data_IF_459292839408
#
_entry.id   IF_459292839408
#
_cell.length_a   1.000
_cell.length_b   1.000
_cell.length_c   1.000
_cell.angle_alpha   90.00
_cell.angle_beta   90.00
_cell.angle_gamma   90.00
#
_symmetry.space_group_name_H-M   'P 1'
#
loop_
_entity.id
_entity.type
_entity.pdbx_description
1 polymer ?
#
# COMPACT_ATOMS: atom_id res chain seq x y z
N UNK A 1 37.96 -29.10 33.56
CA UNK A 1 38.57 -28.57 32.71
C UNK A 1 38.23 -29.77 31.41
N UNK A 2 37.13 -29.08 31.00
CA UNK A 2 36.27 -29.83 29.96
C UNK A 2 35.19 -28.60 29.11
N UNK A 3 35.77 -27.70 29.02
CA UNK A 3 35.21 -26.55 28.31
C UNK A 3 35.32 -26.46 26.65
N UNK A 4 34.38 -27.90 26.19
CA UNK A 4 33.92 -28.53 25.22
C UNK A 4 34.15 -27.41 24.31
N UNK A 5 35.07 -27.32 23.32
CA UNK A 5 34.65 -26.93 21.92
C UNK A 5 33.45 -26.64 21.77
N UNK A 6 32.37 -25.72 22.19
CA UNK A 6 30.67 -25.79 21.24
C UNK A 6 31.57 -25.19 20.00
N UNK A 7 31.57 -26.23 19.21
CA UNK A 7 31.63 -25.92 17.79
C UNK A 7 30.40 -24.97 17.42
N UNK A 8 30.48 -23.47 17.58
CA UNK A 8 29.35 -22.70 16.62
C UNK A 8 28.39 -23.59 15.27
N UNK A 9 27.96 -24.21 15.14
CA UNK A 9 27.62 -24.79 14.24
C UNK A 9 26.55 -23.52 13.73
N UNK A 10 27.02 -23.16 12.09
CA UNK A 10 26.58 -22.33 11.61
C UNK A 10 25.10 -22.90 10.98
N UNK A 11 24.26 -22.36 11.19
CA UNK A 11 22.66 -22.58 10.90
C UNK A 11 23.08 -22.01 9.00
N UNK A 12 23.52 -22.54 8.31
CA UNK A 12 24.02 -21.89 6.60
C UNK A 12 22.95 -21.36 6.18
N UNK A 13 21.30 -21.36 6.44
CA UNK A 13 20.31 -20.99 5.67
C UNK A 13 19.30 -19.91 6.78
N UNK A 14 19.86 -19.93 7.96
CA UNK A 14 19.48 -19.29 8.79
C UNK A 14 19.24 -17.75 8.07
N UNK A 15 17.10 -17.55 8.35
CA UNK A 15 16.86 -16.17 7.86
C UNK A 15 16.47 -16.09 6.22
N UNK A 16 17.64 -17.12 5.71
CA UNK A 16 17.81 -17.00 4.37
C UNK A 16 16.10 -17.59 3.40
N UNK A 17 16.00 -17.20 2.15
CA UNK A 17 15.49 -17.34 1.06
C UNK A 17 15.65 -18.58 0.58
N UNK A 18 14.57 -20.20 1.02
CA UNK A 18 15.06 -21.02 0.27
C UNK A 18 14.20 -21.82 -0.57
N UNK A 19 14.67 -22.48 -1.45
CA UNK A 19 13.77 -23.43 -2.50
C UNK A 19 14.07 -24.95 -1.88
N UNK A 20 12.62 -25.53 -1.84
CA UNK A 20 13.01 -26.98 -1.05
C UNK A 20 13.02 -27.83 -2.33
N UNK A 21 13.69 -29.01 -2.20
CA UNK A 21 14.29 -30.28 -3.03
C UNK A 21 14.52 -31.12 -2.64
N UNK A 22 14.60 -32.55 -3.50
CA UNK A 22 15.01 -33.66 -3.05
C UNK A 22 14.62 -34.59 -2.18
N UNK A 23 13.08 -33.99 -1.72
CA UNK A 23 12.26 -34.65 -1.16
C UNK A 23 11.13 -35.26 -1.78
N UNK A 24 11.38 -37.27 -0.77
CA UNK A 24 10.73 -38.11 -1.86
C UNK A 24 9.15 -38.11 -1.21
N UNK A 25 8.04 -37.63 -2.08
CA UNK A 25 6.82 -38.03 -2.00
C UNK A 25 6.13 -36.37 -1.18
N UNK A 26 4.58 -36.48 -0.76
CA UNK A 26 4.06 -35.57 -0.13
C UNK A 26 4.63 -35.43 1.14
N UNK A 27 4.64 -34.77 1.91
CA UNK A 27 5.08 -34.19 3.89
C UNK A 27 3.99 -33.82 4.18
N UNK A 28 3.81 -33.71 5.86
CA UNK A 28 2.87 -32.62 6.59
C UNK A 28 3.31 -31.67 6.87
N UNK A 29 2.66 -30.76 6.85
CA UNK A 29 3.06 -29.19 7.07
C UNK A 29 2.76 -29.18 8.58
N UNK A 30 3.12 -28.33 9.38
CA UNK A 30 2.64 -27.91 11.09
C UNK A 30 1.34 -27.73 11.00
N UNK A 31 0.16 -27.67 10.04
CA UNK A 31 -0.74 -27.40 10.32
C UNK A 31 -1.34 -28.68 9.51
N UNK A 32 -1.37 -29.74 9.69
CA UNK A 32 -1.67 -31.18 9.03
C UNK A 32 -2.14 -30.86 7.92
N UNK A 33 -1.89 -30.05 6.84
CA UNK A 33 -2.05 -30.02 5.19
C UNK A 33 -1.25 -30.96 4.88
N UNK A 34 -1.58 -32.14 3.31
CA UNK A 34 -0.31 -32.97 3.07
C UNK A 34 0.02 -31.98 1.88
N UNK A 35 0.98 -32.26 1.32
CA UNK A 35 1.47 -31.20 -0.28
C UNK A 35 2.80 -31.96 -0.72
N UNK A 36 3.14 -31.69 -1.58
CA UNK A 36 4.45 -31.75 -1.75
C UNK A 36 5.52 -30.69 -2.41
N UNK A 37 6.55 -30.68 -1.79
CA UNK A 37 7.46 -28.95 -1.14
C UNK A 37 8.30 -28.95 -2.14
N UNK A 38 8.44 -29.91 -3.33
CA UNK A 38 9.42 -29.26 -3.89
C UNK A 38 9.24 -28.34 -4.93
N UNK A 39 9.77 -27.70 -5.12
CA UNK A 39 9.97 -26.34 -5.64
C UNK A 39 9.24 -25.19 -5.14
N UNK A 40 8.34 -25.47 -3.79
CA UNK A 40 8.39 -24.25 -3.24
C UNK A 40 9.81 -23.29 -2.48
N UNK A 41 9.46 -22.16 -2.56
CA UNK A 41 9.98 -21.40 -2.07
C UNK A 41 9.39 -20.66 -0.80
N UNK A 42 10.31 -20.32 -0.23
CA UNK A 42 9.71 -20.06 1.88
C UNK A 42 11.20 -19.14 2.27
N UNK A 43 11.39 -18.76 3.59
CA UNK A 43 12.51 -18.53 4.20
C UNK A 43 12.50 -19.44 5.44
N UNK A 44 13.65 -20.07 5.65
CA UNK A 44 14.33 -20.77 6.63
C UNK A 44 14.31 -20.22 7.77
N UNK A 45 14.00 -20.88 9.17
CA UNK A 45 14.61 -20.65 10.62
C UNK A 45 14.87 -21.79 10.70
N UNK A 46 16.40 -22.01 11.73
CA UNK A 46 16.73 -23.09 12.30
C UNK A 46 15.72 -22.97 13.66
N UNK A 47 15.38 -24.46 14.31
CA UNK A 47 14.79 -25.16 15.11
C UNK A 47 15.61 -26.07 15.56
N UNK A 48 16.18 -25.34 17.06
CA UNK A 48 16.90 -26.05 17.92
C UNK A 48 16.10 -27.37 18.18
N UNK A 49 14.81 -27.60 18.66
CA UNK A 49 14.13 -28.65 19.43
C UNK A 49 14.63 -29.80 18.34
N UNK A 50 14.37 -29.53 17.14
CA UNK A 50 14.27 -30.65 16.01
C UNK A 50 15.62 -30.86 14.93
N UNK A 51 16.13 -29.83 15.28
CA UNK A 51 17.84 -30.11 14.46
C UNK A 51 17.24 -29.87 13.41
N UNK A 52 16.45 -29.03 12.92
CA UNK A 52 15.73 -29.40 11.19
C UNK A 52 15.70 -27.74 11.20
N UNK A 53 15.29 -27.48 10.02
CA UNK A 53 15.00 -25.90 9.21
C UNK A 53 13.39 -26.07 9.42
N UNK A 54 12.63 -24.97 9.83
CA UNK A 54 11.09 -24.88 10.01
C UNK A 54 11.24 -23.71 8.81
N UNK A 55 10.89 -23.86 7.17
CA UNK A 55 10.53 -23.60 6.02
C UNK A 55 8.86 -22.72 6.38
N UNK A 56 8.99 -21.37 6.16
CA UNK A 56 7.78 -20.88 6.20
C UNK A 56 8.11 -20.48 4.66
N UNK A 57 7.15 -21.16 4.12
CA UNK A 57 6.93 -21.06 2.37
C UNK A 57 5.72 -19.72 1.93
N UNK A 58 6.07 -19.43 1.22
CA UNK A 58 5.21 -18.25 0.52
C UNK A 58 3.99 -18.17 0.84
N UNK A 59 3.34 -19.53 0.30
CA UNK A 59 1.79 -19.87 0.63
C UNK A 59 1.60 -20.00 2.36
N UNK A 60 2.39 -19.48 3.02
CA UNK A 60 2.09 -19.55 4.29
C UNK A 60 2.37 -20.97 5.21
N UNK A 61 2.70 -21.86 4.43
CA UNK A 61 2.77 -23.62 5.12
C UNK A 61 4.21 -23.18 6.01
N UNK A 62 4.54 -23.83 6.83
CA UNK A 62 5.93 -24.49 8.03
C UNK A 62 5.92 -25.70 7.88
N UNK A 63 7.80 -25.75 7.09
CA UNK A 63 7.58 -26.85 6.77
C UNK A 63 9.10 -27.58 7.49
N UNK A 64 9.16 -28.59 8.04
CA UNK A 64 10.90 -29.37 8.44
C UNK A 64 11.34 -29.66 8.00
N UNK A 65 12.53 -28.87 7.21
CA UNK A 65 13.30 -29.82 6.35
C UNK A 65 14.48 -29.72 6.60
N UNK A 66 15.26 -30.77 6.55
CA UNK A 66 17.03 -30.82 6.69
C UNK A 66 17.45 -29.82 5.79
N UNK A 67 18.69 -29.94 6.31
CA UNK A 67 19.67 -28.45 5.29
C UNK A 67 19.82 -28.91 4.04
N UNK A 68 20.27 -30.42 3.75
CA UNK A 68 20.12 -31.13 2.29
C UNK A 68 19.18 -31.08 1.52
N UNK A 69 17.87 -30.71 1.67
CA UNK A 69 17.01 -30.56 0.79
C UNK A 69 16.58 -29.08 0.70
N UNK A 70 17.45 -28.17 1.06
CA UNK A 70 17.59 -26.83 1.20
C UNK A 70 18.69 -26.00 0.13
N UNK A 71 17.59 -25.35 -0.92
CA UNK A 71 19.21 -24.75 -1.38
C UNK A 71 18.76 -23.29 -1.35
N UNK A 72 19.54 -21.63 -1.76
CA UNK A 72 19.42 -20.54 -2.11
C UNK A 72 18.37 -20.31 -2.80
N UNK A 73 17.38 -19.72 -2.56
CA UNK A 73 16.40 -19.19 -3.27
C UNK A 73 16.82 -18.48 -4.66
N UNK A 74 16.68 -18.37 -6.09
CA UNK A 74 16.83 -17.50 -6.96
C UNK A 74 15.62 -16.45 -7.31
N UNK A 75 15.77 -15.42 -6.71
CA UNK A 75 14.89 -14.08 -7.05
C UNK A 75 14.47 -13.81 -8.61
N UNK A 76 13.28 -13.87 -8.60
CA UNK A 76 12.98 -13.90 -10.08
C UNK A 76 12.75 -12.25 -9.97
N UNK A 77 12.73 -11.14 -11.35
CA UNK A 77 12.80 -9.93 -10.76
C UNK A 77 11.20 -9.30 -10.99
N UNK A 78 10.87 -8.86 -10.27
CA UNK A 78 9.43 -8.00 -10.64
C UNK A 78 8.08 -8.14 -11.96
N UNK A 79 8.70 -7.92 -12.89
CA UNK A 79 8.52 -7.52 -13.97
C UNK A 79 8.39 -8.74 -14.97
N UNK A 80 9.22 -9.48 -14.39
CA UNK A 80 9.00 -11.47 -14.95
C UNK A 80 8.47 -12.07 -13.77
N UNK A 81 7.37 -11.45 -12.90
CA UNK A 81 6.17 -12.03 -11.89
C UNK A 81 6.72 -12.42 -10.62
N UNK A 82 8.63 -12.02 -10.19
CA UNK A 82 8.92 -11.85 -9.44
C UNK A 82 8.48 -10.89 -8.23
N UNK A 83 9.89 -10.42 -7.15
CA UNK A 83 9.67 -9.62 -6.41
C UNK A 83 11.29 -8.79 -6.39
N UNK A 84 11.05 -7.98 -5.43
CA UNK A 84 12.56 -7.27 -4.92
C UNK A 84 12.48 -8.31 -3.38
N UNK A 85 11.91 -8.08 -2.27
CA UNK A 85 12.09 -8.52 -1.12
C UNK A 85 11.29 -9.00 -1.05
N UNK A 86 11.32 -10.16 0.09
CA UNK A 86 10.28 -10.83 0.89
C UNK A 86 10.17 -10.19 2.44
N UNK A 87 9.35 -10.52 2.23
CA UNK A 87 8.58 -9.58 4.29
C UNK A 87 9.74 -10.03 5.05
N UNK A 88 9.84 -8.97 6.15
CA UNK A 88 11.36 -9.03 7.13
C UNK A 88 11.00 -10.31 8.04
N UNK A 89 12.23 -10.72 8.70
CA UNK A 89 11.62 -11.97 9.71
C UNK A 89 11.69 -10.89 11.36
N UNK A 90 10.93 -11.09 12.19
CA UNK A 90 11.22 -10.61 13.29
C UNK A 90 12.75 -9.59 13.97
N UNK A 91 13.18 -8.61 14.08
CA UNK A 91 14.22 -8.04 14.21
C UNK A 91 15.02 -7.62 13.09
N UNK A 92 14.53 -7.63 11.35
CA UNK A 92 14.89 -7.08 10.70
C UNK A 92 14.18 -6.00 10.25
N UNK A 93 13.44 -5.58 10.78
CA UNK A 93 12.42 -4.37 10.08
C UNK A 93 13.17 -3.47 9.71
N UNK A 94 14.29 -2.40 10.64
CA UNK A 94 15.00 -1.20 10.38
C UNK A 94 15.81 -1.62 9.17
N UNK A 95 16.42 -2.48 8.18
CA UNK A 95 17.72 -2.91 7.44
C UNK A 95 16.22 -2.76 6.56
N UNK A 96 15.21 -3.73 6.18
CA UNK A 96 14.13 -3.91 5.59
C UNK A 96 13.60 -2.59 4.88
N UNK A 97 13.39 -1.70 6.29
CA UNK A 97 12.46 -0.19 5.37
C UNK A 97 13.84 0.35 4.81
N UNK A 98 15.13 0.28 5.20
CA UNK A 98 16.16 1.63 4.32
C UNK A 98 16.28 0.69 2.94
N UNK A 99 16.28 -0.62 2.86
CA UNK A 99 16.72 -1.69 1.57
C UNK A 99 15.04 -0.57 0.54
N UNK A 100 13.61 -1.14 0.68
CA UNK A 100 13.02 -1.16 0.50
C UNK A 100 12.26 0.63 -0.10
N UNK A 101 13.06 1.37 1.24
CA UNK A 101 12.76 2.92 0.77
C UNK A 101 13.95 3.48 -0.46
N UNK A 102 14.83 3.33 -0.21
CA UNK A 102 15.88 2.97 -1.05
C UNK A 102 15.71 2.29 -2.70
N UNK A 103 14.88 1.37 -2.68
CA UNK A 103 14.59 0.87 -3.68
C UNK A 103 13.10 1.99 -4.67
N UNK A 104 12.57 2.28 -3.59
CA UNK A 104 10.98 2.69 -4.43
C UNK A 104 12.16 4.72 -4.68
N UNK A 105 13.29 4.43 -4.34
CA UNK A 105 13.48 6.34 -4.74
C UNK A 105 14.62 5.54 -5.88
N UNK A 106 15.03 4.67 -6.37
CA UNK A 106 15.87 4.48 -7.48
C UNK A 106 14.74 3.92 -8.78
N UNK A 107 13.86 3.54 -8.15
CA UNK A 107 12.56 2.61 -9.36
C UNK A 107 11.88 2.98 -9.85
N UNK A 108 10.94 3.65 -8.47
CA UNK A 108 9.93 4.86 -8.25
C UNK A 108 8.88 3.61 -7.87
N UNK A 109 9.19 2.32 -7.53
CA UNK A 109 8.20 1.45 -6.72
C UNK A 109 8.98 -0.12 -6.40
N UNK A 110 8.47 -0.68 -5.71
CA UNK A 110 8.93 -2.01 -4.98
C UNK A 110 7.86 -2.91 -4.96
N UNK A 111 8.35 -4.30 -5.16
CA UNK A 111 7.38 -5.37 -5.03
C UNK A 111 7.97 -6.42 -3.64
N UNK A 112 7.17 -6.74 -2.74
CA UNK A 112 7.51 -7.48 -1.28
C UNK A 112 6.21 -8.65 -1.46
N UNK A 113 7.27 -9.95 -1.57
CA UNK A 113 6.26 -11.02 -1.09
C UNK A 113 6.31 -11.45 0.16
N UNK A 114 5.15 -11.76 0.69
CA UNK A 114 4.12 -11.81 1.62
C UNK A 114 4.57 -13.20 2.10
N UNK A 115 3.93 -14.13 3.29
CA UNK A 115 4.34 -15.20 3.64
C UNK A 115 2.53 -15.56 4.34
N UNK A 116 1.79 -15.68 3.71
CA UNK A 116 0.21 -15.71 4.61
C UNK A 116 -0.17 -17.04 4.02
N UNK A 117 -1.04 -17.77 4.98
CA UNK A 117 -1.60 -18.86 4.46
C UNK A 117 -2.91 -19.16 3.94
N UNK A 118 -3.59 -19.88 2.88
CA UNK A 118 -4.24 -20.06 1.78
C UNK A 118 -5.98 -19.99 2.62
N UNK A 119 -6.28 -19.85 4.29
CA UNK A 119 -7.07 -20.47 5.12
C UNK A 119 -7.41 -18.40 5.53
N UNK A 120 -6.69 -17.45 5.42
CA UNK A 120 -6.69 -16.64 5.89
C UNK A 120 -7.44 -15.71 4.49
N UNK A 121 -6.68 -16.08 3.25
CA UNK A 121 -7.04 -15.13 1.90
C UNK A 121 -8.30 -15.92 1.73
N UNK A 122 -8.76 -16.82 1.68
CA UNK A 122 -10.15 -17.62 1.65
C UNK A 122 -10.89 -16.51 2.53
N UNK A 123 -10.77 -16.54 4.18
CA UNK A 123 -11.53 -15.86 5.04
C UNK A 123 -11.98 -14.52 4.49
N UNK A 124 -10.59 -13.56 4.35
CA UNK A 124 -10.83 -12.07 3.79
C UNK A 124 -11.43 -12.14 2.43
N UNK A 125 -11.37 -13.07 1.29
CA UNK A 125 -11.60 -13.28 0.06
C UNK A 125 -13.88 -13.45 0.11
N UNK A 126 -14.28 -14.34 1.26
CA UNK A 126 -15.40 -14.26 2.00
C UNK A 126 -15.81 -13.36 2.61
N UNK A 127 -15.37 -12.42 3.29
CA UNK A 127 -15.70 -10.76 4.29
C UNK A 127 -15.66 -10.25 3.00
N UNK A 128 -15.03 -10.04 2.25
CA UNK A 128 -15.02 -9.09 1.28
C UNK A 128 -16.33 -9.05 0.55
N UNK A 129 -17.02 -10.60 -0.02
CA UNK A 129 -17.87 -10.75 -0.50
C UNK A 129 -19.38 -10.61 -0.16
N UNK A 130 -19.39 -10.66 1.27
CA UNK A 130 -20.28 -10.46 2.29
C UNK A 130 -20.52 -9.07 2.67
N UNK A 131 -19.14 -8.19 2.21
CA UNK A 131 -19.78 -6.41 2.32
C UNK A 131 -20.43 -5.94 1.32
N UNK A 132 -21.51 -5.17 2.27
CA UNK A 132 -22.90 -4.49 1.32
C UNK A 132 -22.68 -3.10 1.04
N UNK A 133 -21.46 -2.26 1.49
CA UNK A 133 -21.23 -1.36 1.77
C UNK A 133 -20.05 -0.85 0.21
N UNK A 134 -20.24 -1.34 -1.11
CA UNK A 134 -19.33 -1.58 -2.19
C UNK A 134 -20.14 -0.55 -3.11
N UNK A 135 -19.23 0.47 -3.27
CA UNK A 135 -19.29 2.15 -4.36
C UNK A 135 -18.38 1.98 -5.09
N UNK A 136 -19.14 2.84 -5.62
CA UNK A 136 -17.79 3.23 -7.40
C UNK A 136 -17.43 4.79 -6.86
N UNK A 137 -15.89 5.27 -6.84
CA UNK A 137 -16.27 6.84 -6.88
C UNK A 137 -16.52 7.69 -7.65
N UNK A 138 -16.81 8.91 -7.58
CA UNK A 138 -17.28 9.87 -8.90
C UNK A 138 -16.62 9.74 -10.17
N UNK A 139 -16.97 9.47 -11.16
CA UNK A 139 -16.36 9.73 -12.28
C UNK A 139 -14.92 10.64 -12.44
N UNK A 140 -15.33 11.67 -12.03
CA UNK A 140 -14.21 12.66 -12.12
C UNK A 140 -12.93 12.46 -11.15
N UNK A 141 -13.60 11.28 -10.14
CA UNK A 141 -12.25 11.16 -9.35
C UNK A 141 -11.83 10.01 -9.47
N UNK A 142 -12.22 9.16 -10.18
CA UNK A 142 -12.25 7.42 -10.01
C UNK A 142 -10.53 7.55 -10.87
N UNK A 143 -10.28 8.15 -11.21
CA UNK A 143 -8.86 7.92 -12.10
C UNK A 143 -7.58 8.03 -10.77
N UNK A 144 -7.99 8.98 -10.03
CA UNK A 144 -6.84 9.20 -8.96
C UNK A 144 -6.89 8.56 -7.77
N UNK A 145 -8.45 7.71 -7.67
CA UNK A 145 -8.19 6.40 -6.53
C UNK A 145 -7.97 5.55 -6.84
N UNK A 146 -8.41 4.46 -8.23
CA UNK A 146 -8.37 3.21 -8.87
C UNK A 146 -7.33 3.09 -9.93
N UNK A 147 -6.77 4.27 -10.66
CA UNK A 147 -5.82 4.22 -12.03
C UNK A 147 -6.48 4.58 -13.09
N UNK A 148 -6.57 4.48 -14.01
CA UNK A 148 -7.04 4.45 -15.39
C UNK A 148 -7.41 3.12 -15.93
N UNK A 149 -8.62 3.47 -16.17
CA UNK A 149 -9.99 2.55 -17.02
C UNK A 149 -9.99 1.47 -15.83
N UNK A 150 -10.28 1.90 -14.67
CA UNK A 150 -10.63 1.01 -14.13
C UNK A 150 -12.14 0.08 -13.95
N UNK A 151 -12.06 -0.94 -14.06
CA UNK A 151 -12.90 -1.85 -13.77
C UNK A 151 -13.19 -2.69 -12.07
N UNK A 152 -13.68 -1.88 -11.30
CA UNK A 152 -13.53 -1.88 -9.79
C UNK A 152 -14.40 -1.22 -9.05
N UNK A 153 -15.01 -1.85 -8.22
CA UNK A 153 -15.82 -1.21 -6.69
C UNK A 153 -14.98 -0.89 -5.78
N UNK A 154 -15.40 -0.38 -4.70
CA UNK A 154 -14.45 -0.18 -3.31
C UNK A 154 -15.68 -0.11 -2.54
N UNK A 155 -14.60 -0.36 -1.64
CA UNK A 155 -15.24 -0.15 -0.07
C UNK A 155 -14.30 0.09 1.05
N UNK A 156 -14.51 0.92 1.86
CA UNK A 156 -13.79 2.08 2.89
C UNK A 156 -13.71 1.13 4.14
N UNK A 157 -12.79 0.95 4.47
CA UNK A 157 -12.47 0.03 6.03
C UNK A 157 -12.91 1.17 6.56
N UNK A 158 -13.66 1.07 8.19
CA UNK A 158 -13.88 1.85 8.50
C UNK A 158 -12.77 1.36 10.36
N UNK A 159 -12.67 2.39 11.17
CA UNK A 159 -11.81 2.00 11.94
C UNK A 159 -12.52 1.25 13.57
N UNK A 160 -13.72 1.32 13.15
CA UNK A 160 -14.65 0.26 14.42
C UNK A 160 -14.70 -1.10 13.94
N UNK A 161 -14.25 -1.97 12.51
CA UNK A 161 -14.29 -2.63 12.08
C UNK A 161 -13.35 -3.97 12.85
N UNK A 162 -13.90 -4.69 13.51
CA UNK A 162 -13.66 -6.30 14.04
C UNK A 162 -11.77 -6.39 14.04
N UNK A 163 -10.63 -6.37 14.84
CA UNK A 163 -9.57 -6.51 15.16
C UNK A 163 -9.99 -8.03 14.08
N UNK A 164 -10.35 -8.94 14.64
CA UNK A 164 -10.62 -10.27 14.30
C UNK A 164 -10.83 -10.97 12.65
N UNK A 165 -11.17 -9.60 12.05
CA UNK A 165 -11.69 -9.59 10.65
C UNK A 165 -10.28 -10.37 9.81
N UNK A 166 -10.58 -11.11 8.99
CA UNK A 166 -9.22 -11.52 8.46
C UNK A 166 -8.95 -10.26 7.46
N UNK A 167 -9.68 -9.58 6.89
CA UNK A 167 -9.82 -8.19 5.89
C UNK A 167 -8.69 -7.24 6.71
N UNK A 168 -8.64 -7.65 8.37
CA UNK A 168 -8.23 -6.11 9.12
C UNK A 168 -7.04 -6.86 9.01
N UNK A 169 -6.86 -7.63 9.33
CA UNK A 169 -5.16 -8.86 9.13
C UNK A 169 -4.71 -7.98 7.65
N UNK A 170 -5.31 -7.97 6.77
CA UNK A 170 -4.24 -7.07 5.37
C UNK A 170 -4.25 -5.97 5.69
N UNK A 171 -5.50 -5.14 6.18
CA UNK A 171 -5.00 -3.75 6.65
C UNK A 171 -3.83 -3.31 7.51
N UNK A 172 -3.35 -4.53 8.70
CA UNK A 172 -2.89 -4.44 9.69
C UNK A 172 -1.43 -4.30 8.95
N UNK A 173 -1.35 -5.35 7.86
CA UNK A 173 0.04 -5.52 6.52
C UNK A 173 0.88 -4.17 6.46
N UNK A 174 -0.53 -3.70 5.56
CA UNK A 174 -0.28 -2.15 4.55
C UNK A 174 -0.15 -1.50 5.54
N UNK A 175 -0.63 -1.27 7.17
CA UNK A 175 -0.28 -0.39 8.31
C UNK A 175 1.27 -0.44 8.47
N UNK A 176 1.68 -1.64 8.83
CA UNK A 176 2.72 -2.20 9.01
C UNK A 176 4.11 -1.46 8.03
N UNK A 177 3.84 -1.24 6.89
CA UNK A 177 4.63 -1.55 5.74
C UNK A 177 4.13 0.48 5.54
N UNK A 178 3.27 1.11 5.98
CA UNK A 178 3.25 2.40 6.12
C UNK A 178 4.22 2.83 7.29
N UNK A 179 4.46 2.02 8.42
CA UNK A 179 5.30 2.07 9.32
C UNK A 179 6.26 2.38 8.78
N UNK A 180 7.12 1.44 8.86
CA UNK A 180 8.34 0.69 7.89
C UNK A 180 8.44 2.60 7.40
N UNK A 181 8.05 2.82 6.56
CA UNK A 181 8.21 3.93 5.64
C UNK A 181 8.44 5.08 6.03
N UNK A 182 7.47 5.40 7.48
CA UNK A 182 7.00 6.70 7.68
C UNK A 182 8.95 7.36 8.05
N UNK A 183 9.67 6.55 8.99
CA UNK A 183 10.68 7.27 9.24
C UNK A 183 11.68 7.86 8.17
N UNK A 184 11.45 7.04 7.08
CA UNK A 184 12.60 7.10 5.90
C UNK A 184 12.07 8.12 4.78
N UNK A 185 10.59 8.69 5.20
CA UNK A 185 9.98 9.39 4.01
C UNK A 185 10.41 10.74 3.75
N UNK A 186 10.77 11.85 4.81
CA UNK A 186 11.68 12.89 4.61
C UNK A 186 13.15 12.71 4.06
N UNK A 187 14.14 11.70 4.38
CA UNK A 187 15.08 11.81 3.61
C UNK A 187 15.42 11.08 2.05
N UNK A 188 14.15 9.62 2.16
CA UNK A 188 14.46 9.08 0.22
C UNK A 188 13.63 9.89 -0.26
N UNK A 189 12.15 10.25 0.13
CA UNK A 189 11.41 10.78 -0.96
C UNK A 189 10.95 12.01 -1.04
N UNK A 190 11.79 12.82 -0.10
CA UNK A 190 11.50 14.39 0.25
C UNK A 190 10.33 15.10 0.79
N UNK A 191 8.93 14.55 1.12
CA UNK A 191 8.26 15.23 1.68
C UNK A 191 8.24 14.21 3.20
N UNK A 192 7.45 15.27 4.11
CA UNK A 192 7.30 14.81 5.61
C UNK A 192 5.39 14.31 5.28
N UNK A 193 5.21 12.73 6.00
CA UNK A 193 3.95 12.33 5.62
C UNK A 193 3.49 12.92 6.89
N UNK A 194 2.13 13.40 6.20
CA UNK A 194 1.05 13.07 7.57
C UNK A 194 0.93 12.11 8.69
N UNK A 195 0.74 12.53 9.89
CA UNK A 195 0.52 11.40 10.92
C UNK A 195 -0.61 10.20 10.69
N UNK A 196 -1.49 10.95 9.91
CA UNK A 196 -2.74 10.16 9.62
C UNK A 196 -2.23 9.08 8.34
N UNK A 197 -2.84 8.19 8.11
CA UNK A 197 -2.69 7.39 6.64
C UNK A 197 -4.06 7.77 6.10
N UNK A 198 -4.31 8.14 4.92
CA UNK A 198 -5.75 8.13 4.25
C UNK A 198 -6.15 7.19 4.29
N UNK A 199 -7.40 6.74 4.50
CA UNK A 199 -8.44 5.84 4.23
C UNK A 199 -7.83 4.28 3.79
N UNK A 200 -8.06 3.18 4.07
CA UNK A 200 -7.78 1.80 3.30
C UNK A 200 -9.40 1.46 2.86
N UNK A 201 -9.03 0.89 1.35
CA UNK A 201 -10.31 0.86 0.98
C UNK A 201 -9.66 -0.46 0.42
N UNK A 202 -11.19 -1.44 0.68
CA UNK A 202 -11.01 -2.69 -0.10
C UNK A 202 -11.25 -2.44 -1.67
N UNK A 203 -10.53 -3.35 -2.70
CA UNK A 203 -11.31 -3.11 -4.06
C UNK A 203 -11.67 -4.80 -4.20
N UNK A 204 -12.28 -5.02 -5.26
CA UNK A 204 -13.10 -6.09 -6.04
C UNK A 204 -12.94 -5.61 -7.54
N UNK A 205 -13.50 -6.82 -8.62
CA UNK A 205 -13.46 -6.31 -9.80
C UNK A 205 -15.00 -6.29 -9.88
N UNK A 206 -15.05 -5.40 -11.29
CA UNK A 206 -17.19 -5.24 -11.10
C UNK A 206 -17.28 -6.71 -11.51
N UNK A 207 -18.63 -7.42 -11.63
CA UNK A 207 -19.61 -8.17 -12.35
C UNK A 207 -19.68 -8.20 -13.62
N UNK A 208 -19.97 -6.88 -13.64
CA UNK A 208 -20.23 -6.48 -15.46
C UNK A 208 -20.90 -4.93 -15.36
N UNK A 209 -21.44 -4.56 -16.71
CA UNK A 209 -22.32 -3.54 -16.66
C UNK A 209 -23.09 -3.58 -15.53
N UNK A 210 -24.07 -4.36 -16.04
CA UNK A 210 -25.38 -3.88 -14.46
C UNK A 210 -25.05 -3.44 -13.22
N UNK A 211 -23.67 -4.49 -12.84
CA UNK A 211 -23.35 -3.92 -11.15
C UNK A 211 -22.63 -2.45 -11.48
N UNK A 212 -22.15 -2.13 -12.70
CA UNK A 212 -21.50 -1.05 -12.68
C UNK A 212 -22.61 0.33 -12.68
N UNK A 213 -23.94 -0.13 -13.67
CA UNK A 213 -24.86 0.99 -13.54
C UNK A 213 -25.73 1.26 -12.25
N UNK A 214 -25.85 0.25 -11.48
CA UNK A 214 -26.84 -0.36 -9.74
C UNK A 214 -25.37 0.75 -9.32
N UNK A 215 -24.14 0.81 -9.37
CA UNK A 215 -23.26 1.23 -8.41
C UNK A 215 -22.73 2.92 -8.50
N UNK A 216 -23.46 3.26 -9.72
CA UNK A 216 -23.16 4.45 -10.22
C UNK A 216 -23.22 5.97 -9.59
N UNK A 217 -22.80 6.42 -8.88
CA UNK A 217 -22.86 7.48 -8.18
C UNK A 217 -23.37 9.12 -8.96
N UNK A 218 -23.97 8.68 -9.82
CA UNK A 218 -24.06 9.67 -10.99
C UNK A 218 -23.08 10.85 -11.04
N UNK A 219 -22.96 11.90 -11.78
CA UNK A 219 -21.75 13.13 -12.08
C UNK A 219 -21.92 14.34 -10.69
N UNK A 220 -20.79 14.53 -10.79
CA UNK A 220 -20.42 15.97 -9.67
C UNK A 220 -21.57 16.58 -9.38
N UNK A 221 -22.03 17.03 -8.32
CA UNK A 221 -23.26 18.18 -8.37
C UNK A 221 -22.94 19.40 -7.30
N UNK A 222 -23.32 20.45 -7.76
CA UNK A 222 -23.19 21.74 -7.21
C UNK A 222 -23.11 21.82 -5.63
N UNK A 223 -24.53 20.57 -5.47
CA UNK A 223 -24.23 20.89 -3.81
C UNK A 223 -23.09 19.88 -2.91
N UNK A 224 -22.18 19.04 -4.08
CA UNK A 224 -21.47 18.98 -2.92
C UNK A 224 -20.13 19.40 -3.58
N UNK A 225 -19.57 20.41 -4.61
CA UNK A 225 -18.91 21.26 -4.52
C UNK A 225 -18.87 22.38 -3.17
N UNK A 226 -20.13 22.14 -3.09
CA UNK A 226 -20.77 23.63 -2.03
C UNK A 226 -20.71 22.85 -0.68
N UNK A 227 -20.33 21.65 -0.35
CA UNK A 227 -19.83 20.98 0.61
C UNK A 227 -18.33 20.76 0.91
N UNK A 228 -17.70 21.20 0.02
CA UNK A 228 -16.21 20.96 0.11
C UNK A 228 -15.78 19.71 -0.56
N UNK A 229 -16.29 19.04 -1.67
CA UNK A 229 -15.96 17.30 -2.25
C UNK A 229 -14.71 17.52 -3.07
N UNK A 230 -14.75 18.34 -3.87
CA UNK A 230 -14.04 19.21 -4.75
C UNK A 230 -12.60 19.14 -4.05
N UNK A 231 -12.52 20.18 -2.89
CA UNK A 231 -11.48 20.42 -2.31
C UNK A 231 -10.74 19.39 -1.70
N UNK A 232 -11.55 18.34 -1.18
CA UNK A 232 -11.25 17.22 -0.41
C UNK A 232 -10.22 16.59 -1.28
N UNK A 233 -10.95 16.58 -2.32
CA UNK A 233 -10.08 15.72 -3.87
C UNK A 233 -8.76 16.20 -4.37
N UNK A 234 -8.73 17.43 -4.09
CA UNK A 234 -7.76 18.30 -4.94
C UNK A 234 -6.94 18.10 -3.84
N UNK A 235 -6.86 18.20 -2.57
CA UNK A 235 -6.44 18.03 -0.99
C UNK A 235 -5.38 16.22 -1.36
N UNK A 236 -6.22 15.27 -1.26
CA UNK A 236 -5.94 14.06 -1.48
C UNK A 236 -4.59 14.34 -3.16
N UNK A 237 -5.20 14.26 -4.24
CA UNK A 237 -4.73 14.49 -5.21
C UNK A 237 -3.11 15.35 -5.11
N UNK A 238 -3.11 16.68 -4.39
CA UNK A 238 -1.80 16.94 -4.17
C UNK A 238 -1.08 16.38 -3.10
N UNK A 239 -1.60 15.91 -2.13
CA UNK A 239 -0.84 15.17 -0.77
C UNK A 239 -0.52 13.75 -0.96
N UNK A 240 -1.24 12.63 -2.51
CA UNK A 240 -0.88 11.46 -2.15
C UNK A 240 0.79 11.40 -2.65
N UNK A 241 1.45 10.64 -2.40
CA UNK A 241 2.51 10.75 -2.44
C UNK A 241 2.93 8.73 -2.56
N UNK A 242 2.87 8.40 -2.05
CA UNK A 242 2.91 6.51 -1.88
C UNK A 242 1.07 5.88 -2.41
N UNK A 243 1.29 5.09 -2.65
CA UNK A 243 0.33 4.27 -3.11
C UNK A 243 0.96 2.55 -2.70
N UNK A 244 -0.03 2.25 -1.55
CA UNK A 244 0.59 0.70 -1.17
C UNK A 244 -0.69 0.11 -1.78
N UNK A 245 -0.66 -1.17 -2.14
CA UNK A 245 -1.41 -1.86 -3.07
C UNK A 245 -0.89 -3.68 -2.08
N UNK A 246 -1.76 -4.14 -1.32
CA UNK A 246 -1.85 -5.90 -0.71
C UNK A 246 -2.71 -6.67 -1.91
N UNK A 247 -2.18 -7.31 -2.67
CA UNK A 247 -2.41 -8.37 -3.81
C UNK A 247 -2.97 -9.61 -2.66
N UNK A 248 -4.12 -9.71 -2.04
CA UNK A 248 -4.57 -10.41 -0.94
C UNK A 248 -4.65 -12.30 -2.03
N UNK A 249 -5.70 -12.01 -2.45
CA UNK A 249 -5.76 -13.04 -3.59
C UNK A 249 -6.34 -12.40 -5.57
N UNK A 250 -5.71 -13.40 -6.33
CA UNK A 250 -6.41 -12.74 -7.09
C UNK A 250 -5.66 -14.03 -8.46
N UNK A 251 -6.27 -14.27 -9.91
CA UNK A 251 -5.99 -15.35 -10.91
C UNK A 251 -5.16 -15.07 -11.79
N UNK A 252 -4.04 -13.73 -11.28
CA UNK A 252 -3.28 -13.06 -12.37
C UNK A 252 -4.18 -12.01 -12.75
N UNK A 253 -3.19 -11.17 -13.93
CA UNK A 253 -3.59 -10.16 -14.12
C UNK A 253 -2.43 -8.85 -14.51
N UNK A 254 -2.69 -7.67 -14.52
CA UNK A 254 -1.22 -6.62 -14.63
C UNK A 254 -1.78 -5.35 -13.56
N UNK A 255 -0.83 -4.76 -13.51
CA UNK A 255 -0.59 -4.01 -12.93
C UNK A 255 0.89 -2.83 -13.83
N UNK A 256 -0.12 -2.02 -14.71
CA UNK A 256 1.01 -0.79 -15.71
C UNK A 256 0.92 0.12 -14.28
N UNK A 257 2.37 0.74 -14.34
CA UNK A 257 3.05 2.24 -13.72
C UNK A 257 3.28 2.72 -14.62
N UNK A 258 2.71 4.04 -14.69
CA UNK A 258 3.05 5.18 -16.08
C UNK A 258 3.98 5.90 -15.56
N UNK A 259 4.94 6.21 -15.71
CA UNK A 259 5.81 7.81 -15.34
C UNK A 259 5.61 8.65 -15.92
N UNK A 260 5.63 9.61 -15.27
CA UNK A 260 5.15 11.32 -15.98
C UNK A 260 6.06 11.70 -17.14
N UNK A 261 5.39 12.19 -17.92
CA UNK A 261 6.06 12.26 -19.59
C UNK A 261 7.15 12.53 -19.35
N UNK A 262 7.50 13.68 -17.90
CA UNK A 262 9.03 14.73 -18.21
C UNK A 262 9.77 13.83 -17.38
N UNK A 263 9.86 12.75 -16.74
CA UNK A 263 10.99 11.54 -16.35
C UNK A 263 11.08 10.80 -17.54
N UNK A 264 11.20 10.76 -18.58
CA UNK A 264 11.40 10.09 -19.32
C UNK A 264 11.12 8.78 -19.29
N UNK A 265 10.70 7.72 -18.48
CA UNK A 265 10.55 6.73 -18.31
C UNK A 265 10.04 5.77 -18.99
N UNK A 266 10.25 4.79 -19.13
CA UNK A 266 9.22 3.72 -20.17
C UNK A 266 8.08 3.27 -19.12
N UNK A 267 6.68 2.65 -19.47
CA UNK A 267 6.18 1.88 -18.53
C UNK A 267 6.56 0.69 -18.00
N UNK A 268 6.00 0.74 -16.68
CA UNK A 268 6.40 -1.21 -15.81
C UNK A 268 5.32 -1.63 -16.21
N UNK A 269 5.29 -2.58 -16.46
CA UNK A 269 4.14 -3.74 -16.82
C UNK A 269 4.36 -5.30 -15.29
N UNK A 270 3.50 -4.66 -14.25
CA UNK A 270 4.03 -5.90 -13.19
C UNK A 270 2.83 -6.85 -13.40
N UNK A 271 3.31 -8.28 -13.77
CA UNK A 271 2.34 -9.57 -13.21
C UNK A 271 2.18 -9.40 -12.01
N UNK A 272 0.51 -9.31 -11.80
CA UNK A 272 -0.08 -9.53 -10.76
C UNK A 272 0.35 -10.86 -10.12
N UNK A 273 0.31 -11.41 -9.12
CA UNK A 273 0.07 -12.53 -8.33
C UNK A 273 -0.82 -12.76 -6.53
N UNK A 274 -0.88 -13.60 -5.96
CA UNK A 274 -1.38 -13.69 -4.86
C UNK A 274 -0.57 -13.05 -4.01
N UNK A 275 -0.48 -12.47 -3.15
CA UNK A 275 0.28 -12.22 -0.93
C UNK A 275 1.77 -11.38 -2.05
N UNK A 276 1.25 -10.16 -2.60
CA UNK A 276 2.47 -9.53 -3.04
C UNK A 276 1.63 -8.18 -2.26
N UNK A 277 2.82 -7.05 -1.92
CA UNK A 277 2.51 -6.02 -1.64
C UNK A 277 3.24 -4.81 -2.91
N UNK A 278 2.66 -3.96 -3.41
CA UNK A 278 3.43 -3.20 -4.04
C UNK A 278 3.29 -2.07 -3.77
N UNK A 279 4.87 -1.05 -3.75
CA UNK A 279 4.37 0.63 -3.38
C UNK A 279 5.35 1.24 -4.39
N UNK A 280 4.74 2.04 -4.90
CA UNK A 280 4.71 3.42 -5.59
C UNK A 280 4.45 4.44 -5.46
N UNK A 281 5.09 5.46 -6.00
CA UNK A 281 5.98 6.85 -6.18
C UNK A 281 4.14 7.45 -6.97
N UNK A 282 3.35 7.47 -6.35
CA UNK A 282 2.20 7.61 -6.80
C UNK A 282 1.78 9.15 -7.12
N UNK A 283 3.21 9.98 -7.06
CA UNK A 283 3.21 11.44 -7.31
C UNK A 283 4.24 11.45 -8.46
N UNK A 284 4.97 10.50 -8.93
CA UNK A 284 5.68 10.57 -9.66
C UNK A 284 4.99 9.29 -11.19
N UNK A 285 4.25 8.52 -10.62
CA UNK A 285 3.14 7.64 -11.82
C UNK A 285 2.25 7.34 -11.54
N UNK A 286 1.48 7.53 -12.25
CA UNK A 286 0.04 6.83 -12.82
C UNK A 286 -0.03 5.71 -13.00
N UNK A 287 -1.38 4.67 -12.93
CA UNK A 287 -1.01 3.17 -13.13
C UNK A 287 -2.67 2.89 -13.47
N UNK A 288 -2.11 1.89 -13.91
CA UNK A 288 -3.74 0.81 -14.97
C UNK A 288 -3.35 -0.92 -13.98
N UNK A 289 -4.70 -1.26 -13.44
CA UNK A 289 -4.88 -2.09 -12.90
C UNK A 289 -5.89 -3.52 -13.62
N UNK A 290 -5.86 -4.53 -14.12
CA UNK A 290 -5.94 -5.13 -14.99
C UNK A 290 -6.31 -6.63 -14.61
N UNK A 291 -7.17 -7.26 -13.46
CA UNK A 291 -7.13 -8.14 -12.71
C UNK A 291 -7.63 -8.59 -13.81
N UNK A 292 -7.45 -10.42 -13.76
CA UNK A 292 -7.84 -11.53 -14.25
C UNK A 292 -9.13 -12.38 -13.67
N UNK A 293 -10.16 -11.58 -14.00
CA UNK A 293 -11.19 -12.25 -13.15
C UNK A 293 -12.17 -11.86 -12.20
N UNK A 294 -13.14 -12.21 -11.80
CA UNK A 294 -14.40 -11.57 -10.91
C UNK A 294 -13.59 -11.60 -9.28
N UNK A 295 -12.69 -12.74 -9.17
CA UNK A 295 -12.46 -12.94 -7.52
C UNK A 295 -10.61 -12.74 -7.23
N UNK A 296 -10.65 -11.27 -7.29
CA UNK A 296 -9.43 -10.25 -7.31
C UNK A 296 -9.79 -9.59 -5.70
N UNK A 297 -8.93 -9.63 -4.50
CA UNK A 297 -9.19 -8.90 -3.96
C UNK A 297 -7.84 -8.25 -3.78
N UNK A 298 -7.75 -6.60 -3.69
CA UNK A 298 -6.85 -6.00 -3.11
C UNK A 298 -7.15 -4.88 -2.38
N UNK A 299 -6.31 -4.61 -0.80
CA UNK A 299 -6.60 -3.66 -0.10
C UNK A 299 -5.29 -2.61 -0.34
N UNK A 300 -5.73 -1.24 -0.29
CA UNK A 300 -5.11 -0.54 -1.18
C UNK A 300 -5.21 0.42 -0.27
N UNK A 301 -4.01 1.28 0.14
CA UNK A 301 -3.93 3.03 1.00
C UNK A 301 -3.27 3.65 0.25
N UNK A 302 -2.71 4.89 0.72
CA UNK A 302 -2.13 5.99 0.63
C UNK A 302 -1.33 6.78 1.52
N UNK A 303 0.18 6.97 1.24
CA UNK A 303 0.69 7.31 2.27
C UNK A 303 0.83 9.17 1.81
N UNK A 304 0.69 9.82 2.66
CA UNK A 304 0.10 11.39 2.06
C UNK A 304 1.33 12.09 3.30
N UNK A 305 1.19 13.44 2.14
CA UNK A 305 2.56 14.44 2.83
C UNK A 305 1.07 14.87 3.56
N UNK A 306 2.01 16.01 4.66
CA UNK A 306 1.48 16.72 5.78
C UNK A 306 0.70 18.08 5.32
N UNK A 307 -0.51 18.31 5.44
CA UNK A 307 -1.31 19.24 5.26
C UNK A 307 -0.64 20.74 5.37
N UNK A 308 0.11 21.51 4.27
CA UNK A 308 0.43 22.37 3.95
C UNK A 308 -0.63 23.63 4.66
N UNK A 309 -0.03 23.70 6.24
CA UNK A 309 -1.13 24.63 7.08
C UNK A 309 -0.44 26.17 6.84
N UNK A 310 -1.14 26.46 6.14
CA UNK A 310 -1.16 28.18 5.46
C UNK A 310 -1.07 28.83 7.34
N UNK A 311 0.01 29.15 7.61
CA UNK A 311 0.40 29.80 8.75
C UNK A 311 0.39 31.51 8.20
N UNK A 312 -0.96 32.22 8.53
CA UNK A 312 -0.64 33.73 8.30
C UNK A 312 0.30 34.05 9.25
N UNK A 313 1.39 34.42 9.39
CA UNK A 313 2.54 34.45 10.06
C UNK A 313 2.40 35.89 10.59
N UNK A 314 2.00 37.08 10.63
CA UNK A 314 0.79 38.11 10.28
C UNK A 314 0.83 38.50 9.24
N UNK A 315 -0.28 39.74 9.42
CA UNK A 315 -0.74 40.42 8.51
C UNK A 315 0.29 42.23 8.61
N UNK A 316 1.70 41.97 7.96
CA UNK A 316 2.02 43.17 7.73
C UNK A 316 1.70 44.30 6.81
N UNK A 317 0.90 44.42 6.62
CA UNK A 317 0.01 45.85 6.27
C UNK A 317 -0.18 47.18 7.56
N UNK A 318 0.00 48.30 7.00
CA UNK A 318 -0.63 49.36 7.87
C UNK A 318 -2.11 49.32 7.31
N UNK A 319 -2.70 49.03 8.74
CA UNK A 319 -3.77 49.57 8.64
C UNK A 319 -4.45 49.84 7.77
N UNK A 320 -4.08 51.04 7.35
CA UNK A 320 -4.81 52.18 6.48
C UNK A 320 -4.46 51.36 4.97
N UNK A 321 -3.76 50.67 4.58
CA UNK A 321 -3.41 50.02 3.12
C UNK A 321 -4.80 48.82 2.93
N UNK A 322 -4.90 48.19 4.46
CA UNK A 322 -5.87 47.35 4.26
C UNK A 322 -7.03 47.80 3.95
N UNK A 323 -7.47 48.68 4.89
CA UNK A 323 -8.71 49.81 4.42
C UNK A 323 -9.20 50.18 3.32
N UNK A 324 -8.06 50.64 2.70
CA UNK A 324 -8.28 50.96 1.25
C UNK A 324 -8.28 50.33 0.28
N UNK A 325 -6.98 49.22 0.37
CA UNK A 325 -7.72 47.42 -0.39
C UNK A 325 -9.08 46.91 -0.23
N UNK A 326 -9.74 47.22 0.85
CA UNK A 326 -10.97 46.45 1.06
C UNK A 326 -12.11 47.55 0.62
N UNK A 327 -11.60 48.80 0.21
CA UNK A 327 -12.78 49.65 -0.02
C UNK A 327 -13.30 50.28 1.34
N UNK A 328 -13.30 50.48 2.12
CA UNK A 328 -13.25 50.90 3.45
C UNK A 328 -13.65 51.99 4.09
N UNK A 329 -12.59 52.85 2.73
CA UNK A 329 -12.15 54.44 2.75
C UNK A 329 -13.62 55.37 2.94
N UNK A 330 -14.05 55.17 3.88
CA UNK A 330 -15.16 56.67 4.41
C UNK A 330 -15.96 56.20 5.57
N UNK A 331 -15.86 55.44 6.35
CA UNK A 331 -17.10 54.73 7.29
C UNK A 331 -16.20 54.55 8.42
N UNK A 332 -15.94 55.60 9.87
CA UNK A 332 -15.52 54.72 10.17
C UNK A 332 -15.99 53.30 11.09
N UNK A 333 -15.39 52.69 10.82
CA UNK A 333 -15.85 51.19 11.46
C UNK A 333 -15.77 50.99 13.11
N UNK A 334 -16.96 50.89 13.64
CA UNK A 334 -17.42 50.73 15.00
C UNK A 334 -16.17 49.16 15.38
N UNK A 335 -15.57 49.85 16.25
CA UNK A 335 -14.55 48.78 17.20
C UNK A 335 -15.01 47.51 18.06
N UNK A 336 -16.46 47.83 18.20
CA UNK A 336 -17.33 46.28 18.47
C UNK A 336 -17.76 45.43 17.28
N UNK A 337 -17.11 45.23 16.38
CA UNK A 337 -17.59 44.89 15.16
C UNK A 337 -16.85 43.68 14.56
N UNK A 338 -16.57 42.41 15.01
CA UNK A 338 -16.11 41.90 14.65
C UNK A 338 -16.24 41.23 12.77
N UNK A 339 -15.19 42.05 12.37
CA UNK A 339 -14.87 41.23 10.59
C UNK A 339 -14.84 39.96 10.69
N UNK A 340 -15.57 39.67 9.90
CA UNK A 340 -15.36 38.12 9.28
C UNK A 340 -14.76 37.92 7.72
N UNK A 341 -13.45 37.49 8.07
CA UNK A 341 -13.13 37.17 6.44
C UNK A 341 -13.70 36.36 5.84
N UNK A 342 -14.88 36.26 4.43
CA UNK A 342 -15.46 35.42 4.31
C UNK A 342 -14.68 34.83 3.34
N UNK A 343 -13.48 35.60 2.48
CA UNK A 343 -12.52 35.36 0.95
C UNK A 343 -11.83 35.50 1.02
N UNK A 344 -10.04 35.08 0.44
CA UNK A 344 -9.36 35.38 -0.02
C UNK A 344 -8.88 34.89 -1.02
N UNK A 345 -8.64 35.78 -2.45
CA UNK A 345 -8.35 34.99 -3.11
C UNK A 345 -7.01 35.50 -3.52
N UNK A 346 -5.82 34.49 -3.46
CA UNK A 346 -4.52 34.89 -3.89
C UNK A 346 -4.48 34.51 -5.58
N UNK A 347 -3.89 35.38 -6.29
CA UNK A 347 -3.50 35.32 -7.66
C UNK A 347 -2.08 35.01 -7.81
N UNK A 348 -1.07 33.89 -7.88
CA UNK A 348 0.14 33.58 -7.46
C UNK A 348 0.42 33.92 -9.14
N UNK A 349 1.75 34.56 -8.81
CA UNK A 349 1.87 34.78 -10.91
C UNK A 349 2.67 33.22 -11.46
N UNK A 350 2.02 32.95 -12.27
CA UNK A 350 2.54 31.80 -13.23
C UNK A 350 4.30 31.78 -13.81
N UNK A 351 5.07 30.92 -13.52
CA UNK A 351 6.11 30.43 -14.02
C UNK A 351 5.66 30.39 -15.93
#
# INVERSE_FOLDING_TARGET
MAQQDMEQWEARFEGKLVEIQGVEGSIEARGGDRMMPNGLGGRALWDEEHGMYAVRTFEGHVLDMPEENLQDFVRTKPEEGGFDYAWPAAGQEQEFSVRVADTIRKKGYVVVQMFEGDELRRGAMQAAQERSDWMLPKPEFEEAYLGREAASKVSMLRQEESADSPIEHYNHQVKMMASALYGMSEDFFGFRPDDYRSGTMVRMPLQGLDEREMLFPGPLQQSEVDQGVVEGHLDFVQRRRLCIMYLVDNRGGTIELHPREDLCQPDVLLPISKDKVIVFRHDLMGYTYKPKGAYDLVVQSWFMEEQQKLRIDGLKGDQTALEEALGVGGCPIDSDRQVHIMAGNCRMAGN
#
